data_IF_871479877064
#
_entry.id   IF_871479877064
#
_cell.length_a   1.000
_cell.length_b   1.000
_cell.length_c   1.000
_cell.angle_alpha   90.00
_cell.angle_beta   90.00
_cell.angle_gamma   90.00
#
_symmetry.space_group_name_H-M   'P 1'
#
loop_
_entity.id
_entity.type
_entity.pdbx_description
1 polymer ?
#
# COMPACT_ATOMS: atom_id res chain seq x y z
N UNK A 1 8.38 -9.57 12.14
CA UNK A 1 8.16 -9.30 10.45
C UNK A 1 9.48 -7.95 10.38
N UNK A 2 8.83 -6.87 11.62
CA UNK A 2 9.61 -5.88 11.21
C UNK A 2 10.67 -5.48 11.91
N UNK A 3 11.14 -6.32 13.02
CA UNK A 3 12.55 -6.69 13.65
C UNK A 3 13.74 -6.79 12.58
N UNK A 4 13.18 -7.82 12.17
CA UNK A 4 14.02 -8.82 10.96
C UNK A 4 15.19 -8.01 9.76
N UNK A 5 13.40 -7.76 9.08
CA UNK A 5 13.80 -6.38 8.08
C UNK A 5 14.88 -4.79 8.67
N UNK A 6 14.50 -4.53 9.90
CA UNK A 6 15.62 -3.69 10.12
C UNK A 6 16.42 -3.73 10.59
N UNK A 7 16.95 -5.23 10.92
CA UNK A 7 18.23 -5.84 11.33
C UNK A 7 18.68 -5.61 9.84
N UNK A 8 18.54 -6.03 8.33
CA UNK A 8 18.99 -6.35 7.73
C UNK A 8 19.37 -5.13 6.89
N UNK A 9 18.63 -4.20 7.13
CA UNK A 9 18.95 -2.85 6.80
C UNK A 9 19.80 -2.40 7.23
N UNK A 10 20.11 -2.62 8.57
CA UNK A 10 21.03 -2.02 9.33
C UNK A 10 22.79 -2.44 9.23
N UNK A 11 22.54 -3.98 8.42
CA UNK A 11 23.56 -4.74 8.06
C UNK A 11 23.91 -3.99 7.14
N UNK A 12 23.06 -3.76 6.06
CA UNK A 12 23.35 -3.79 4.82
C UNK A 12 24.06 -2.45 4.33
N UNK A 13 25.15 -1.83 3.31
CA UNK A 13 25.60 -1.01 2.74
C UNK A 13 25.04 -0.31 1.50
N UNK A 14 24.22 -1.79 1.21
CA UNK A 14 23.20 -1.19 -0.31
C UNK A 14 22.07 -1.97 -0.02
N UNK A 15 21.35 -1.08 -0.62
CA UNK A 15 19.73 -1.86 -0.99
C UNK A 15 18.97 -1.22 -1.78
N UNK A 16 18.39 -2.50 -2.54
CA UNK A 16 17.91 -2.26 -3.65
C UNK A 16 16.30 -2.68 -3.46
N UNK A 17 15.07 -1.56 -3.96
CA UNK A 17 14.24 -1.57 -3.65
C UNK A 17 13.20 -1.69 -4.72
N UNK A 18 12.61 -3.04 -5.76
CA UNK A 18 11.94 -3.77 -6.78
C UNK A 18 10.34 -3.02 -6.36
N UNK A 19 9.92 -1.53 -7.00
CA UNK A 19 8.95 -1.50 -7.27
C UNK A 19 8.93 -0.16 -6.77
N UNK A 20 8.55 0.90 -7.45
CA UNK A 20 8.00 2.00 -7.53
C UNK A 20 6.73 2.78 -6.81
N UNK A 21 5.56 1.80 -6.07
CA UNK A 21 4.32 2.24 -5.53
C UNK A 21 4.96 2.87 -4.29
N UNK A 22 3.33 3.17 -3.83
CA UNK A 22 3.86 3.95 -2.42
C UNK A 22 4.25 3.13 -1.47
N UNK A 23 4.60 1.86 -1.54
CA UNK A 23 5.29 0.85 -0.58
C UNK A 23 6.54 1.28 -0.55
N UNK A 24 7.59 1.03 -2.03
CA UNK A 24 8.81 1.49 -2.45
C UNK A 24 9.45 2.36 -2.39
N UNK A 25 8.43 3.82 -2.14
CA UNK A 25 8.84 4.85 -2.11
C UNK A 25 9.07 5.05 -0.86
N UNK A 26 7.83 5.01 -0.09
CA UNK A 26 8.06 5.00 1.52
C UNK A 26 9.02 4.67 2.09
N UNK A 27 9.37 3.34 1.88
CA UNK A 27 10.85 2.08 2.25
C UNK A 27 11.65 2.83 1.37
N UNK A 28 12.17 3.90 0.55
CA UNK A 28 13.21 4.29 -0.02
C UNK A 28 13.26 5.49 1.13
N UNK A 29 12.61 6.28 0.95
CA UNK A 29 12.80 7.63 1.76
C UNK A 29 12.83 7.16 3.44
N UNK A 30 12.47 6.37 3.88
CA UNK A 30 12.68 5.87 5.86
C UNK A 30 14.08 5.59 5.75
N UNK A 31 14.46 4.41 4.76
CA UNK A 31 15.70 4.31 4.51
C UNK A 31 17.02 5.26 4.61
N UNK A 32 16.74 6.22 3.43
CA UNK A 32 17.99 7.61 3.41
C UNK A 32 18.02 8.18 4.01
N UNK A 33 16.55 8.49 4.78
CA UNK A 33 16.35 9.52 5.81
C UNK A 33 17.19 9.17 7.21
N UNK A 34 17.00 7.72 7.35
CA UNK A 34 17.55 6.71 8.81
C UNK A 34 18.86 6.61 8.51
N UNK A 35 19.47 6.46 7.54
CA UNK A 35 20.71 6.26 6.91
C UNK A 35 21.40 6.68 6.18
N UNK A 36 21.92 8.24 5.59
CA UNK A 36 21.97 8.93 4.26
C UNK A 36 23.08 8.10 3.67
N UNK A 37 24.31 7.38 4.51
CA UNK A 37 25.25 6.91 3.81
C UNK A 37 25.04 5.43 3.15
N UNK A 38 23.71 5.46 3.14
CA UNK A 38 23.70 3.86 2.47
C UNK A 38 23.08 3.92 0.87
N UNK A 39 23.81 3.11 -0.01
CA UNK A 39 23.47 3.24 -1.34
C UNK A 39 21.89 2.73 -1.54
N UNK A 40 20.92 3.77 -1.91
CA UNK A 40 19.82 3.10 -1.71
C UNK A 40 19.40 2.89 -3.51
N UNK A 41 18.77 1.72 -3.83
CA UNK A 41 18.35 1.71 -5.34
C UNK A 41 17.19 1.34 -5.74
N UNK A 42 16.14 2.10 -6.27
CA UNK A 42 15.10 2.07 -6.58
C UNK A 42 14.64 1.84 -7.99
N UNK A 43 14.45 0.28 -8.41
CA UNK A 43 13.89 -0.21 -9.73
C UNK A 43 12.45 -0.20 -9.66
N UNK A 44 11.68 0.38 -11.17
CA UNK A 44 10.23 0.28 -11.06
C UNK A 44 9.98 0.13 -12.60
N UNK A 45 9.16 -0.82 -13.39
CA UNK A 45 8.76 -1.22 -14.15
C UNK A 45 7.91 0.07 -15.25
N UNK A 46 7.45 1.09 -14.57
CA UNK A 46 6.41 2.06 -14.91
C UNK A 46 7.19 3.32 -15.39
N UNK A 47 7.29 4.18 -16.04
CA UNK A 47 7.73 5.72 -16.73
C UNK A 47 7.75 6.59 -15.43
N UNK A 48 6.85 6.25 -14.10
CA UNK A 48 7.06 7.23 -13.20
C UNK A 48 6.79 6.36 -11.92
N UNK A 49 7.26 7.20 -10.89
CA UNK A 49 6.64 6.83 -9.52
C UNK A 49 5.29 6.82 -9.51
N UNK A 50 4.49 6.22 -8.11
CA UNK A 50 3.35 6.26 -7.74
C UNK A 50 2.56 6.41 -8.79
N UNK A 51 2.20 5.66 -9.70
CA UNK A 51 1.68 5.69 -10.94
C UNK A 51 -0.31 5.63 -10.71
N UNK A 52 -0.78 5.52 -9.04
CA UNK A 52 -1.51 5.90 -8.95
C UNK A 52 -2.37 7.27 -8.38
N UNK A 53 -1.28 8.36 -8.30
CA UNK A 53 -1.02 9.61 -7.91
C UNK A 53 -0.76 10.26 -9.76
N UNK A 54 -1.29 11.79 -9.74
CA UNK A 54 -0.99 12.59 -10.04
C UNK A 54 0.52 13.01 -11.09
N UNK A 55 0.51 13.26 -12.14
CA UNK A 55 2.20 13.56 -12.32
C UNK A 55 2.67 14.46 -12.14
N UNK A 56 2.25 15.20 -11.47
CA UNK A 56 2.65 16.34 -10.65
C UNK A 56 3.32 15.79 -9.55
N UNK A 57 2.65 14.63 -9.07
CA UNK A 57 2.84 14.18 -7.59
C UNK A 57 4.04 13.37 -8.09
N UNK A 58 4.13 12.46 -8.64
CA UNK A 58 5.03 11.35 -9.11
C UNK A 58 6.55 12.02 -9.52
N UNK A 59 6.49 13.34 -10.06
CA UNK A 59 7.44 14.15 -9.86
C UNK A 59 8.35 15.03 -9.10
N UNK A 60 7.59 14.89 -8.30
CA UNK A 60 7.89 15.36 -6.89
C UNK A 60 8.42 14.45 -5.95
N UNK A 61 7.81 13.19 -6.05
CA UNK A 61 8.39 12.26 -5.23
C UNK A 61 9.86 11.80 -5.88
N UNK A 62 9.88 11.52 -6.75
CA UNK A 62 11.14 11.20 -7.55
C UNK A 62 12.47 12.13 -7.57
N UNK A 63 12.05 13.59 -7.77
CA UNK A 63 12.76 14.88 -7.59
C UNK A 63 13.52 14.72 -6.02
N UNK A 64 12.40 14.82 -5.37
CA UNK A 64 12.72 14.26 -3.58
C UNK A 64 13.49 13.08 -3.33
N UNK A 65 13.25 11.74 -4.10
CA UNK A 65 14.24 11.01 -3.78
C UNK A 65 15.77 11.15 -4.63
N UNK A 66 15.77 11.73 -5.56
CA UNK A 66 16.95 12.46 -6.13
C UNK A 66 17.67 13.01 -5.23
N UNK A 67 17.25 14.24 -4.67
CA UNK A 67 17.72 14.73 -4.16
C UNK A 67 18.20 14.43 -2.94
N UNK A 68 17.98 13.20 -2.54
CA UNK A 68 18.79 12.39 -1.46
C UNK A 68 19.75 11.66 -1.71
N UNK A 69 20.13 11.72 -3.02
CA UNK A 69 20.86 10.50 -3.62
C UNK A 69 20.55 8.88 -3.54
N UNK A 70 19.20 8.71 -3.90
CA UNK A 70 18.41 7.81 -3.70
C UNK A 70 18.59 7.36 -5.53
N UNK A 71 19.50 6.53 -6.01
CA UNK A 71 19.56 6.33 -7.47
C UNK A 71 17.88 5.54 -8.20
N UNK A 72 17.22 5.86 -9.10
CA UNK A 72 15.89 5.74 -9.72
C UNK A 72 15.72 5.34 -10.67
N UNK A 73 15.53 4.27 -11.27
CA UNK A 73 15.23 3.38 -12.78
C UNK A 73 14.25 3.21 -13.12
N UNK A 74 13.69 3.91 -14.11
CA UNK A 74 12.20 4.30 -14.34
C UNK A 74 12.40 3.13 -15.40
N UNK A 75 10.97 2.60 -16.06
CA UNK A 75 11.05 1.77 -17.05
C UNK A 75 11.89 0.35 -17.29
N UNK A 76 12.26 0.26 -15.88
CA UNK A 76 13.33 -1.50 -15.78
C UNK A 76 12.56 -1.90 -14.97
N UNK A 77 12.39 -3.35 -15.50
CA UNK A 77 12.09 -4.42 -14.03
C UNK A 77 13.37 -4.91 -13.74
N UNK A 78 13.10 -6.30 -12.81
CA UNK A 78 13.63 -7.26 -12.35
C UNK A 78 12.90 -8.23 -12.39
N UNK A 79 13.66 -9.50 -12.36
CA UNK A 79 12.83 -10.88 -12.60
C UNK A 79 13.13 -11.33 -10.85
N UNK A 80 11.80 -11.26 -10.60
CA UNK A 80 11.59 -11.37 -9.02
C UNK A 80 11.65 -12.86 -8.59
N UNK A 81 11.24 -13.83 -9.52
CA UNK A 81 11.80 -15.47 -9.25
C UNK A 81 13.14 -15.96 -9.92
N UNK A 82 13.71 -14.85 -10.12
CA UNK A 82 14.82 -15.54 -10.31
C UNK A 82 15.99 -14.57 -9.02
N UNK A 83 15.53 -13.59 -8.57
CA UNK A 83 15.63 -12.90 -7.03
C UNK A 83 15.38 -13.52 -6.23
N UNK A 84 14.99 -14.83 -6.17
CA UNK A 84 14.68 -15.49 -4.98
C UNK A 84 13.10 -15.10 -4.53
N UNK A 85 12.72 -16.06 -3.27
CA UNK A 85 10.73 -15.72 -3.60
C UNK A 85 11.42 -15.01 -2.23
N UNK A 86 11.49 -13.53 -2.02
CA UNK A 86 10.82 -12.89 -1.23
C UNK A 86 12.19 -11.47 -0.83
N UNK A 87 11.94 -10.98 0.20
CA UNK A 87 12.56 -10.10 1.01
C UNK A 87 13.91 -10.58 1.56
N UNK A 88 14.89 -10.28 1.07
CA UNK A 88 16.11 -11.17 1.73
C UNK A 88 17.24 -10.03 2.01
N UNK A 89 18.79 -10.69 2.85
CA UNK A 89 19.54 -9.81 3.21
C UNK A 89 20.49 -10.94 3.14
N UNK A 90 21.05 -11.61 1.62
CA UNK A 90 22.09 -13.11 0.95
C UNK A 90 23.21 -12.29 1.32
N UNK A 91 24.01 -11.39 1.66
CA UNK A 91 24.96 -10.16 1.31
C UNK A 91 24.97 -9.83 0.36
N UNK A 92 26.13 -9.59 -0.55
CA UNK A 92 26.39 -8.89 -1.65
C UNK A 92 25.71 -9.82 -2.90
N UNK A 93 24.33 -9.25 -3.53
CA UNK A 93 24.12 -9.85 -4.86
C UNK A 93 24.11 -9.22 -5.77
N UNK A 94 23.99 -9.63 -7.04
CA UNK A 94 23.73 -8.82 -8.82
C UNK A 94 22.48 -9.04 -8.97
N UNK A 95 21.63 -8.12 -9.55
CA UNK A 95 20.32 -8.06 -10.21
C UNK A 95 20.58 -7.37 -11.51
N UNK A 96 19.82 -8.20 -12.31
CA UNK A 96 20.15 -7.39 -14.28
C UNK A 96 18.49 -6.85 -14.46
N UNK A 97 18.56 -5.72 -14.48
CA UNK A 97 17.62 -5.31 -14.81
C UNK A 97 17.41 -5.87 -16.32
N UNK A 98 15.42 -5.41 -16.73
CA UNK A 98 15.48 -5.77 -18.37
C UNK A 98 15.95 -4.65 -19.34
N UNK A 99 16.88 -3.88 -18.75
CA UNK A 99 17.56 -3.25 -19.60
C UNK A 99 18.64 -3.32 -19.25
N UNK A 100 19.10 -4.67 -19.23
CA UNK A 100 20.45 -5.18 -19.11
C UNK A 100 21.34 -4.38 -18.33
N UNK A 101 21.38 -3.88 -17.35
CA UNK A 101 21.89 -3.15 -16.00
C UNK A 101 21.97 -4.22 -15.31
N UNK A 102 23.42 -4.12 -14.28
CA UNK A 102 23.57 -5.06 -13.46
C UNK A 102 23.54 -4.02 -12.07
N UNK A 103 22.91 -4.31 -10.77
CA UNK A 103 22.53 -3.82 -9.57
C UNK A 103 23.20 -4.46 -8.70
N UNK A 104 24.25 -4.22 -7.92
CA UNK A 104 24.63 -4.63 -6.86
C UNK A 104 24.21 -4.33 -5.35
N UNK A 105 23.77 -5.37 -4.72
CA UNK A 105 23.27 -4.71 -3.06
C UNK A 105 22.86 -6.13 -2.62
N UNK A 106 23.32 -5.45 -1.06
CA UNK A 106 23.52 -6.68 0.32
C UNK A 106 21.94 -7.00 0.49
N UNK A 107 21.44 -6.05 0.49
CA UNK A 107 20.19 -5.99 1.08
C UNK A 107 18.74 -5.98 -0.20
N UNK A 108 17.78 -6.38 -0.65
CA UNK A 108 16.33 -6.40 -1.66
C UNK A 108 14.92 -6.55 -0.70
N UNK A 109 14.18 -6.10 -1.20
CA UNK A 109 13.03 -5.43 -1.02
C UNK A 109 11.98 -5.55 -2.18
N UNK A 110 11.37 -6.76 -2.27
CA UNK A 110 9.95 -6.89 -3.33
C UNK A 110 8.55 -6.03 -3.08
N UNK A 111 8.55 -4.66 -3.18
CA UNK A 111 7.98 -4.06 -3.10
C UNK A 111 6.81 -3.76 -3.84
N UNK A 112 6.54 -4.99 -5.32
CA UNK A 112 5.83 -4.98 -6.13
C UNK A 112 4.29 -5.35 -5.65
N UNK A 113 2.84 -4.86 -6.85
CA UNK A 113 1.67 -5.09 -5.93
C UNK A 113 1.00 -6.70 -5.94
N UNK A 114 1.06 -6.95 -5.21
CA UNK A 114 0.44 -8.51 -5.10
C UNK A 114 -0.52 -8.70 -5.38
N UNK A 115 -0.74 -10.13 -6.46
CA UNK A 115 -1.88 -10.12 -6.92
C UNK A 115 -3.28 -10.27 -5.55
N UNK A 116 -4.74 -9.41 -5.85
CA UNK A 116 -5.66 -10.01 -4.80
C UNK A 116 -5.44 -11.60 -4.32
N UNK A 117 -5.40 -11.83 -2.78
CA UNK A 117 -5.60 -12.96 -2.22
C UNK A 117 -7.00 -13.64 -2.13
N UNK A 118 -7.43 -13.69 -3.50
CA UNK A 118 -9.11 -14.26 -3.59
C UNK A 118 -9.15 -15.78 -4.58
N UNK A 119 -7.56 -16.30 -4.57
CA UNK A 119 -7.47 -16.89 -5.58
C UNK A 119 -7.98 -18.71 -4.79
N UNK A 120 -7.93 -18.75 -3.42
CA UNK A 120 -8.70 -19.80 -2.77
C UNK A 120 -10.62 -19.47 -2.65
N UNK A 121 -10.78 -18.24 -2.95
CA UNK A 121 -12.46 -18.18 -3.42
C UNK A 121 -13.03 -19.00 -4.51
N UNK A 122 -11.68 -19.17 -5.41
CA UNK A 122 -12.30 -19.79 -7.32
C UNK A 122 -12.85 -20.69 -6.66
N UNK A 123 -12.59 -21.84 -6.14
CA UNK A 123 -13.32 -23.29 -5.54
C UNK A 123 -14.52 -23.46 -4.97
N UNK A 124 -14.73 -22.13 -4.36
CA UNK A 124 -16.25 -22.10 -3.56
C UNK A 124 -17.13 -21.74 -4.68
N UNK A 125 -18.55 -21.45 -3.60
CA UNK A 125 -19.77 -21.02 -4.30
C UNK A 125 -19.27 -19.82 -4.39
N UNK A 126 -18.05 -18.67 -4.02
CA UNK A 126 -18.05 -17.38 -3.99
C UNK A 126 -17.21 -16.90 -5.27
N UNK A 127 -16.37 -18.28 -6.36
CA UNK A 127 -16.25 -17.95 -7.27
C UNK A 127 -16.77 -17.43 -8.53
N UNK A 128 -18.52 -17.79 -9.15
CA UNK A 128 -18.89 -16.76 -9.57
C UNK A 128 -19.14 -15.49 -9.52
N UNK A 129 -18.53 -14.81 -8.50
CA UNK A 129 -18.70 -12.87 -7.90
C UNK A 129 -16.96 -12.79 -7.64
N UNK A 130 -16.09 -13.51 -8.66
CA UNK A 130 -14.64 -12.91 -8.44
C UNK A 130 -14.76 -12.06 -9.86
N UNK A 131 -14.22 -10.76 -9.82
CA UNK A 131 -13.85 -10.39 -11.31
C UNK A 131 -12.86 -11.04 -12.38
N UNK A 132 -12.57 -10.58 -13.18
CA UNK A 132 -11.05 -10.73 -14.15
C UNK A 132 -10.15 -10.57 -13.23
N UNK A 133 -9.99 -9.64 -12.42
CA UNK A 133 -8.84 -9.13 -11.84
C UNK A 133 -8.67 -9.58 -10.18
N UNK A 134 -9.80 -10.43 -10.34
CA UNK A 134 -9.57 -11.34 -8.91
C UNK A 134 -10.45 -10.48 -7.75
N UNK A 135 -11.33 -9.48 -7.50
CA UNK A 135 -12.00 -9.24 -6.95
C UNK A 135 -13.28 -9.58 -6.27
N UNK A 136 -13.80 -9.54 -5.59
CA UNK A 136 -15.25 -10.11 -5.35
C UNK A 136 -16.20 -8.46 -5.58
N UNK A 137 -16.82 -8.80 -6.66
CA UNK A 137 -18.07 -8.02 -7.39
C UNK A 137 -18.90 -7.64 -5.88
N UNK A 138 -19.05 -6.45 -5.59
CA UNK A 138 -19.88 -6.04 -4.22
C UNK A 138 -21.27 -5.12 -4.69
N UNK A 139 -22.27 -5.08 -3.82
CA UNK A 139 -23.29 -3.94 -4.30
C UNK A 139 -23.33 -2.70 -3.00
N UNK A 140 -23.78 -1.59 -3.28
CA UNK A 140 -23.64 -0.14 -3.07
C UNK A 140 -23.68 -0.58 -1.63
N UNK A 141 -24.51 -1.46 -1.23
CA UNK A 141 -24.03 -2.28 0.26
C UNK A 141 -23.16 -3.30 0.81
N UNK A 142 -22.69 -3.52 0.30
CA UNK A 142 -21.11 -4.33 0.36
C UNK A 142 -21.33 -5.44 0.59
N UNK A 143 -22.58 -6.29 -0.18
CA UNK A 143 -22.77 -7.75 -0.68
C UNK A 143 -22.15 -8.51 -1.60
N UNK A 144 -21.81 -9.37 -1.34
CA UNK A 144 -21.18 -10.23 -2.72
C UNK A 144 -22.55 -10.48 -3.41
N UNK A 145 -22.20 -9.80 -4.54
CA UNK A 145 -23.58 -10.42 -5.70
C UNK A 145 -24.77 -10.00 -5.63
N UNK A 146 -25.34 -10.70 -5.45
CA UNK A 146 -26.94 -11.13 -5.45
C UNK A 146 -27.14 -11.70 -3.68
N UNK A 147 -26.09 -12.03 -3.32
CA UNK A 147 -26.00 -12.46 -1.70
C UNK A 147 -26.50 -12.04 -0.51
N UNK A 148 -27.78 -12.51 -0.01
CA UNK A 148 -28.44 -11.23 1.08
C UNK A 148 -27.61 -11.26 2.92
N UNK A 149 -26.40 -12.22 2.97
CA UNK A 149 -25.99 -12.57 3.91
C UNK A 149 -24.16 -12.94 3.56
N UNK A 150 -23.93 -12.81 2.62
CA UNK A 150 -22.31 -12.56 2.23
C UNK A 150 -21.84 -10.95 2.03
N UNK A 151 -20.92 -10.61 2.91
CA UNK A 151 -20.74 -9.01 2.51
C UNK A 151 -18.67 -9.34 2.25
N UNK A 152 -18.30 -8.31 1.45
CA UNK A 152 -16.87 -7.88 1.92
C UNK A 152 -16.51 -7.07 1.72
N UNK A 153 -15.23 -6.49 2.21
CA UNK A 153 -14.63 -5.33 2.64
C UNK A 153 -13.40 -5.00 2.72
N UNK A 154 -12.37 -4.31 2.29
CA UNK A 154 -11.59 -3.87 2.01
C UNK A 154 -10.81 -4.18 0.61
N UNK A 155 -9.65 -5.25 0.52
CA UNK A 155 -8.83 -5.03 -0.79
C UNK A 155 -9.36 -6.02 -1.69
N UNK A 156 -9.97 -6.41 -1.34
CA UNK A 156 -11.11 -7.69 -1.93
C UNK A 156 -11.80 -7.26 -2.80
N UNK A 157 -12.46 -6.10 -2.82
CA UNK A 157 -13.50 -5.71 -3.24
C UNK A 157 -13.41 -5.11 -4.68
N UNK A 158 -14.14 -5.04 -5.49
CA UNK A 158 -14.04 -4.58 -6.50
C UNK A 158 -14.69 -2.80 -6.67
N UNK A 159 -15.05 -2.06 -5.85
CA UNK A 159 -15.20 -0.80 -5.39
C UNK A 159 -14.20 -0.11 -6.10
N UNK A 160 -14.11 0.66 -6.38
CA UNK A 160 -14.00 2.02 -7.63
C UNK A 160 -12.84 2.57 -6.58
N UNK A 161 -11.92 2.70 -5.53
CA UNK A 161 -11.44 3.23 -5.27
C UNK A 161 -9.93 2.70 -4.84
N UNK A 162 -8.96 3.78 -3.97
CA UNK A 162 -7.90 3.48 -3.29
C UNK A 162 -7.74 2.13 -2.40
N UNK A 163 -6.93 1.26 -2.56
CA UNK A 163 -6.87 0.34 -1.59
C UNK A 163 -6.07 0.60 -0.38
N UNK A 164 -6.84 1.04 0.70
CA UNK A 164 -6.15 1.79 1.86
C UNK A 164 -6.98 1.58 3.27
N UNK A 165 -6.01 1.49 4.15
CA UNK A 165 -7.00 0.46 5.50
C UNK A 165 -7.75 1.30 5.94
N UNK A 166 -8.16 3.03 5.95
CA UNK A 166 -8.93 3.77 6.67
C UNK A 166 -10.63 3.28 5.46
N UNK A 167 -10.37 3.10 4.29
CA UNK A 167 -11.30 3.32 3.05
C UNK A 167 -11.78 1.49 3.82
N UNK A 168 -11.09 0.70 3.91
CA UNK A 168 -11.71 -0.78 4.76
C UNK A 168 -12.25 -0.81 5.89
N UNK A 169 -11.90 0.65 6.86
CA UNK A 169 -12.56 0.87 7.83
C UNK A 169 -13.66 1.37 7.92
N UNK A 170 -13.64 2.08 6.88
CA UNK A 170 -15.21 2.78 6.59
C UNK A 170 -16.57 1.79 5.48
N UNK A 171 -15.49 0.15 5.13
CA UNK A 171 -16.36 -0.51 4.47
C UNK A 171 -17.13 -1.30 6.14
N UNK A 172 -16.02 -1.45 6.95
CA UNK A 172 -16.25 -2.01 8.02
C UNK A 172 -17.23 -1.85 8.69
N UNK A 173 -17.26 -0.04 9.05
CA UNK A 173 -18.21 0.56 9.76
C UNK A 173 -19.55 0.61 9.05
N UNK A 174 -20.03 0.48 7.76
CA UNK A 174 -20.87 -0.01 7.04
C UNK A 174 -21.41 -1.10 6.99
N UNK A 175 -21.18 -2.10 6.84
CA UNK A 175 -21.36 -3.51 7.08
C UNK A 175 -21.82 -4.08 8.31
N UNK A 176 -21.08 -3.27 9.64
CA UNK A 176 -21.25 -3.48 10.97
C UNK A 176 -22.41 -3.03 11.34
N UNK A 177 -23.01 -1.66 10.69
CA UNK A 177 -24.43 -1.25 10.69
C UNK A 177 -25.85 -2.06 10.15
N UNK A 178 -25.12 -2.22 8.43
CA UNK A 178 -26.12 -3.08 8.19
C UNK A 178 -26.19 -4.66 8.90
N UNK A 179 -25.14 -5.74 9.17
CA UNK A 179 -25.51 -6.93 10.25
C UNK A 179 -26.49 -6.33 11.58
N UNK A 180 -26.14 -5.46 12.21
CA UNK A 180 -26.86 -4.53 13.11
C UNK A 180 -28.29 -5.11 12.87
N UNK A 181 -28.19 -3.92 11.67
CA UNK A 181 -29.70 -4.27 11.11
C UNK A 181 -30.90 -5.35 10.81
N UNK A 182 -30.22 -6.22 10.11
CA UNK A 182 -30.79 -7.53 9.55
C UNK A 182 -30.42 -8.58 10.76
N UNK A 183 -29.86 -8.45 11.90
CA UNK A 183 -29.79 -9.42 13.00
C UNK A 183 -31.03 -9.00 14.02
N UNK A 184 -31.62 -7.41 14.12
CA UNK A 184 -32.91 -7.19 14.98
C UNK A 184 -34.27 -7.57 14.33
N UNK A 185 -34.28 -8.88 13.44
CA UNK A 185 -35.69 -8.94 12.60
C UNK A 185 -36.58 -8.16 12.13
N UNK A 186 -36.48 -7.02 11.97
CA UNK A 186 -37.36 -5.25 11.98
C UNK A 186 -36.83 -4.74 10.66
N UNK A 187 -35.18 -4.81 10.20
CA UNK A 187 -35.29 -4.01 9.45
C UNK A 187 -35.44 -3.92 8.29
N UNK A 188 -36.45 -3.20 7.55
CA UNK A 188 -36.07 -3.54 6.18
C UNK A 188 -34.98 -3.28 5.27
N UNK A 189 -34.90 -4.38 3.92
CA UNK A 189 -33.64 -4.40 3.13
C UNK A 189 -33.73 -2.40 2.56
N UNK A 190 -34.17 -1.82 2.69
CA UNK A 190 -34.35 -0.47 2.16
C UNK A 190 -33.72 0.40 3.07
N UNK A 191 -34.01 0.16 4.47
CA UNK A 191 -32.74 0.79 5.51
C UNK A 191 -31.50 0.32 5.53
N UNK A 192 -31.04 -0.30 4.64
CA UNK A 192 -29.00 -0.99 4.75
C UNK A 192 -28.83 0.20 3.94
N UNK A 193 -27.58 0.74 5.23
CA UNK A 193 -26.73 1.43 4.30
C UNK A 193 -25.85 1.49 3.46
N UNK A 194 -26.09 2.72 2.51
CA UNK A 194 -24.62 2.38 1.28
C UNK A 194 -23.54 2.95 1.58
N UNK A 195 -22.69 2.04 1.02
CA UNK A 195 -21.18 2.81 0.43
C UNK A 195 -21.48 3.33 -0.54
N UNK A 196 -20.56 4.68 -0.68
CA UNK A 196 -20.02 5.57 -1.83
C UNK A 196 -18.39 5.56 -1.45
N UNK A 197 -17.95 4.90 -3.13
CA UNK A 197 -16.36 5.05 -2.66
C UNK A 197 -15.71 6.37 -3.13
N UNK A 198 -14.98 6.71 -2.53
CA UNK A 198 -14.14 8.27 -2.28
C UNK A 198 -13.11 8.20 -3.25
N UNK A 199 -13.22 9.48 -3.84
CA UNK A 199 -11.80 9.82 -3.99
C UNK A 199 -11.09 10.20 -3.02
N UNK A 200 -9.84 9.40 -2.67
CA UNK A 200 -9.50 9.23 -1.85
C UNK A 200 -8.18 9.95 -1.85
N UNK A 201 -7.91 11.29 -0.81
CA UNK A 201 -7.02 11.52 -0.34
C UNK A 201 -5.55 10.64 -0.40
N UNK A 202 -4.69 10.42 -1.30
CA UNK A 202 -3.45 9.47 -0.96
C UNK A 202 -2.14 10.27 -0.25
N UNK A 203 -1.48 9.89 0.78
CA UNK A 203 -0.20 10.73 0.68
C UNK A 203 0.70 9.26 1.34
N UNK A 204 1.84 9.83 0.48
CA UNK A 204 2.83 8.72 0.71
C UNK A 204 4.31 9.35 1.29
N UNK A 205 4.46 9.15 2.84
CA UNK A 205 5.50 9.59 3.66
C UNK A 205 6.79 9.40 2.59
N UNK A 206 8.02 10.91 3.12
CA UNK A 206 9.41 10.96 2.41
C UNK A 206 10.21 11.07 3.40
N UNK A 207 9.80 9.90 4.24
CA UNK A 207 11.09 9.51 5.85
C UNK A 207 9.44 10.41 6.67
N UNK A 208 10.70 10.78 8.20
CA UNK A 208 9.69 11.29 8.96
C UNK A 208 9.14 12.49 8.99
N UNK A 209 9.70 13.23 8.41
CA UNK A 209 9.42 14.81 8.05
C UNK A 209 8.51 15.57 6.36
N UNK A 210 9.08 14.82 5.57
CA UNK A 210 8.36 14.60 4.24
C UNK A 210 7.37 13.78 3.60
N UNK A 211 6.26 14.53 2.69
CA UNK A 211 5.30 13.79 2.51
C UNK A 211 4.86 14.28 0.45
N UNK A 212 4.59 13.61 0.29
CA UNK A 212 3.80 14.06 -0.79
C UNK A 212 1.88 13.26 -0.77
N UNK A 213 1.17 14.92 -1.12
CA UNK A 213 -0.05 14.65 -0.60
C UNK A 213 -0.89 14.86 -2.19
N UNK A 214 -1.86 13.89 -2.60
CA UNK A 214 -2.91 14.49 -3.56
C UNK A 214 -4.50 14.55 -3.05
N UNK A 215 -4.62 15.41 -2.82
CA UNK A 215 -6.02 15.70 -2.36
C UNK A 215 -6.73 16.24 -3.37
N UNK A 216 -8.43 15.89 -3.63
CA UNK A 216 -9.14 15.93 -4.58
C UNK A 216 -8.81 17.15 -5.82
N UNK A 217 -8.33 18.13 -5.62
CA UNK A 217 -8.03 19.19 -6.01
C UNK A 217 -6.93 19.78 -6.42
N UNK A 218 -5.45 19.06 -5.76
CA UNK A 218 -4.10 19.64 -5.28
C UNK A 218 -3.36 18.47 -4.90
N UNK A 219 -2.10 19.03 -5.29
CA UNK A 219 -1.29 17.87 -4.84
C UNK A 219 -0.28 19.17 -4.16
N UNK A 220 0.30 18.15 -2.79
CA UNK A 220 1.18 19.19 -1.72
C UNK A 220 2.34 18.08 -1.68
N UNK A 221 3.81 19.13 -1.47
CA UNK A 221 4.92 17.92 -1.35
C UNK A 221 5.31 19.59 -0.16
N UNK A 222 5.92 18.87 1.03
CA UNK A 222 6.79 19.79 2.10
C UNK A 222 6.75 18.83 3.26
N UNK A 223 7.25 19.52 4.10
CA UNK A 223 7.35 19.20 5.95
C UNK A 223 5.82 18.82 6.35
N UNK A 224 5.58 18.18 6.78
CA UNK A 224 4.81 17.80 7.36
C UNK A 224 4.94 18.28 8.88
N UNK A 225 4.14 19.55 9.07
CA UNK A 225 4.13 19.50 10.71
C UNK A 225 3.06 18.56 11.37
N UNK A 226 3.40 17.65 12.51
CA UNK A 226 2.55 16.43 12.57
C UNK A 226 1.39 16.39 12.85
N UNK A 227 0.47 17.17 11.81
CA UNK A 227 -0.96 17.04 11.74
C UNK A 227 -1.58 16.61 10.42
N UNK A 228 -1.13 16.35 9.66
CA UNK A 228 -1.66 15.48 8.54
C UNK A 228 -1.55 13.81 8.56
N UNK A 229 -0.10 13.50 9.12
CA UNK A 229 -0.21 11.97 10.09
C UNK A 229 0.30 12.15 11.48
N UNK A 230 -0.47 11.43 12.29
CA UNK A 230 0.18 11.67 13.64
C UNK A 230 1.39 11.36 13.93
N UNK A 231 2.45 11.57 15.09
CA UNK A 231 3.65 10.78 14.82
C UNK A 231 3.52 9.47 15.11
N UNK A 232 2.70 9.08 15.32
CA UNK A 232 2.70 7.24 15.79
C UNK A 232 2.18 6.97 14.42
N UNK A 233 2.05 7.37 13.16
CA UNK A 233 1.39 6.76 12.28
C UNK A 233 0.02 6.28 12.95
N UNK A 234 -1.09 6.89 12.95
CA UNK A 234 -2.32 6.58 13.83
C UNK A 234 -2.29 4.89 15.14
N UNK A 235 -1.30 4.46 15.29
CA UNK A 235 -1.28 4.03 16.03
C UNK A 235 -1.94 3.76 17.58
N UNK A 236 -1.95 5.18 17.99
CA UNK A 236 -2.62 5.44 19.20
C UNK A 236 -3.70 5.22 18.93
N UNK A 237 -4.35 6.38 17.54
CA UNK A 237 -6.11 5.94 16.86
C UNK A 237 -6.49 4.42 16.75
N UNK A 238 -5.51 3.82 16.44
CA UNK A 238 -5.97 2.47 15.90
C UNK A 238 -6.46 1.78 16.96
N UNK A 239 -5.32 1.75 18.44
CA UNK A 239 -5.03 1.38 19.36
C UNK A 239 -6.64 1.59 20.67
N UNK A 240 -6.88 2.71 20.19
CA UNK A 240 -8.28 3.25 21.08
C UNK A 240 -9.19 2.75 20.37
N UNK A 241 -9.28 2.47 18.73
CA UNK A 241 -10.82 1.99 17.93
C UNK A 241 -10.65 0.79 18.30
N UNK A 242 -9.74 -0.10 18.84
CA UNK A 242 -9.29 -1.10 19.07
C UNK A 242 -9.74 -1.84 20.55
N UNK A 243 -9.95 -0.66 21.30
CA UNK A 243 -10.37 -0.78 22.60
C UNK A 243 -8.76 -1.43 23.52
N UNK A 244 -7.56 -0.69 22.61
CA UNK A 244 -6.35 -1.30 23.22
C UNK A 244 -5.51 -0.32 24.36
N UNK A 245 -5.77 -0.06 25.32
CA UNK A 245 -5.15 0.49 26.80
C UNK A 245 -3.38 1.24 25.70
N UNK A 246 -3.22 2.31 25.82
CA UNK A 246 -1.58 2.66 25.81
C UNK A 246 -0.83 1.84 26.93
N UNK A 247 0.35 0.95 26.28
CA UNK A 247 1.42 1.44 27.61
C UNK A 247 2.21 2.27 27.61
N UNK A 248 1.82 2.43 29.03
CA UNK A 248 2.90 3.91 29.82
C UNK A 248 3.85 3.20 29.51
#
# INVERSE_FOLDING_TARGET
MFHRDKDRIAAASSVLIIGGGPIGVELAAEIIMDSPDKRVTLVHGGPRLLMVMSPRASAKALEWLRSKNVTVLLDQTIDIDLAGTGDGYDGQRDFTTSAGETVSADCHFVCTGRPVASGWLRGTFLGEYIDADGRLVVDEHLRVGRLKNVFAIGDITDVPEAKQGYLAQRHAMVVSRNLRLLLRSAGPEHKLHRYKASKAAITVTLGRRDAVSELPFMSLIGHIPGVVKPRDLYVSRTRRMMGIKEIS
#
